data_IF_289642836718
#
_entry.id   IF_289642836718
#
_cell.length_a   1.000
_cell.length_b   1.000
_cell.length_c   1.000
_cell.angle_alpha   90.00
_cell.angle_beta   90.00
_cell.angle_gamma   90.00
#
_symmetry.space_group_name_H-M   'P 1'
#
loop_
_entity.id
_entity.type
_entity.pdbx_description
1 polymer ?
#
# COMPACT_ATOMS: atom_id res chain seq x y z
N UNK A 1 -1.16 -24.14 -10.55
CA UNK A 1 -1.22 -22.39 -10.27
C UNK A 1 -1.49 -22.50 -8.74
N UNK A 2 -0.83 -21.22 -7.90
CA UNK A 2 -1.27 -20.72 -6.62
C UNK A 2 -2.12 -20.25 -6.42
N UNK A 3 -3.17 -20.16 -5.90
CA UNK A 3 -4.45 -19.10 -5.40
C UNK A 3 -3.71 -17.86 -5.16
N UNK A 4 -4.19 -16.95 -5.88
CA UNK A 4 -3.72 -15.75 -5.32
C UNK A 4 -4.46 -15.29 -3.79
N UNK A 5 -3.80 -14.30 -3.04
CA UNK A 5 -4.13 -13.99 -2.18
C UNK A 5 -4.68 -15.08 -0.73
N UNK A 6 -3.80 -16.22 -0.57
CA UNK A 6 -3.91 -17.70 -0.09
C UNK A 6 -3.97 -17.03 1.68
N UNK A 7 -3.03 -16.01 2.25
CA UNK A 7 -2.75 -15.77 3.02
C UNK A 7 -3.35 -14.47 3.90
N UNK A 8 -4.31 -13.91 2.94
CA UNK A 8 -5.32 -13.25 3.47
C UNK A 8 -6.30 -12.95 4.48
N UNK A 9 -6.32 -14.58 4.73
CA UNK A 9 -6.98 -15.51 5.94
C UNK A 9 -6.33 -15.26 6.82
N UNK A 10 -4.99 -15.32 7.02
CA UNK A 10 -4.39 -15.39 7.85
C UNK A 10 -3.69 -14.13 8.72
N UNK A 11 -3.90 -13.20 8.48
CA UNK A 11 -4.63 -11.63 8.94
C UNK A 11 -5.49 -11.48 9.57
N UNK A 12 -5.01 -10.67 11.11
CA UNK A 12 -6.47 -10.52 12.18
C UNK A 12 -6.67 -9.29 11.86
N UNK A 13 -7.43 -9.22 10.68
CA UNK A 13 -8.41 -8.04 10.14
C UNK A 13 -9.05 -7.38 10.94
N UNK A 14 -9.64 -8.33 11.78
CA UNK A 14 -10.92 -7.53 12.35
C UNK A 14 -10.39 -6.95 14.13
N UNK A 15 -9.01 -7.22 14.01
CA UNK A 15 -8.45 -6.54 15.60
C UNK A 15 -7.09 -5.65 14.62
N UNK A 16 -7.11 -5.01 13.56
CA UNK A 16 -6.44 -3.85 12.59
C UNK A 16 -7.50 -2.72 12.51
N UNK A 17 -6.72 -1.67 12.87
CA UNK A 17 -7.86 -0.60 12.13
C UNK A 17 -7.66 0.29 10.89
N UNK A 18 -8.26 0.39 10.22
CA UNK A 18 -8.15 1.03 8.96
C UNK A 18 -7.64 2.67 9.78
N UNK A 19 -7.49 3.60 8.67
CA UNK A 19 -7.08 5.02 8.46
C UNK A 19 -8.14 5.57 9.26
N UNK A 20 -9.20 5.04 9.38
CA UNK A 20 -10.38 6.16 10.16
C UNK A 20 -10.78 5.66 11.92
N UNK A 21 -10.03 4.48 12.03
CA UNK A 21 -10.18 3.83 12.87
C UNK A 21 -10.97 2.68 13.30
N UNK A 22 -11.85 2.45 12.15
CA UNK A 22 -12.83 1.79 11.73
C UNK A 22 -12.36 0.23 11.90
N UNK A 23 -12.74 -0.88 12.36
CA UNK A 23 -12.08 -2.20 11.97
C UNK A 23 -11.99 -2.85 10.63
N UNK A 24 -10.38 -3.12 10.25
CA UNK A 24 -10.25 -3.51 8.74
C UNK A 24 -11.06 -4.77 8.02
N UNK A 25 -11.88 -5.02 8.80
CA UNK A 25 -12.27 -6.54 7.94
C UNK A 25 -13.12 -6.46 6.42
N UNK A 26 -13.12 -5.08 6.33
CA UNK A 26 -13.93 -4.80 4.72
C UNK A 26 -12.40 -4.76 3.45
N UNK A 27 -10.90 -4.82 4.23
CA UNK A 27 -9.83 -5.40 2.99
C UNK A 27 -10.11 -6.23 2.70
N UNK A 28 -10.15 -7.61 2.83
CA UNK A 28 -10.01 -8.71 2.38
C UNK A 28 -11.24 -8.83 1.21
N UNK A 29 -12.64 -7.96 1.39
CA UNK A 29 -13.39 -8.45 0.48
C UNK A 29 -13.11 -7.74 -0.92
N UNK A 30 -12.19 -6.47 -0.96
CA UNK A 30 -11.87 -5.61 -1.90
C UNK A 30 -10.73 -6.29 -2.53
N UNK A 31 -9.99 -6.78 -1.93
CA UNK A 31 -8.51 -7.59 -2.08
C UNK A 31 -9.27 -8.68 -3.24
N UNK A 32 -9.78 -9.57 -2.96
CA UNK A 32 -10.94 -10.11 -3.46
C UNK A 32 -11.62 -9.72 -4.80
N UNK A 33 -12.21 -8.66 -4.78
CA UNK A 33 -12.43 -7.87 -5.77
C UNK A 33 -11.95 -7.58 -7.21
N UNK A 34 -10.50 -6.44 -6.53
CA UNK A 34 -9.38 -6.49 -7.33
C UNK A 34 -8.83 -7.82 -7.89
N UNK A 35 -9.15 -8.98 -7.37
CA UNK A 35 -8.13 -9.99 -8.02
C UNK A 35 -8.94 -10.52 -9.15
N UNK A 36 -10.31 -10.83 -8.61
CA UNK A 36 -11.71 -11.68 -9.53
C UNK A 36 -12.67 -10.95 -9.78
N UNK A 37 -12.93 -9.60 -9.93
CA UNK A 37 -14.00 -8.79 -10.61
C UNK A 37 -13.63 -8.67 -11.90
N UNK A 38 -14.38 -7.91 -12.62
CA UNK A 38 -14.58 -7.54 -14.03
C UNK A 38 -13.65 -5.77 -13.80
N UNK A 39 -13.52 -4.94 -14.98
CA UNK A 39 -12.50 -3.82 -14.70
C UNK A 39 -12.99 -2.72 -14.02
N UNK A 40 -14.57 -3.14 -14.21
CA UNK A 40 -14.45 -1.68 -13.37
C UNK A 40 -15.06 -2.04 -12.07
N UNK A 41 -15.26 -3.06 -11.84
CA UNK A 41 -15.95 -3.63 -10.61
C UNK A 41 -14.09 -3.48 -9.69
N UNK A 42 -13.19 -3.96 -10.40
CA UNK A 42 -11.80 -3.62 -10.11
C UNK A 42 -11.34 -2.63 -9.41
N UNK A 43 -11.14 -1.87 -10.41
CA UNK A 43 -10.70 -0.21 -9.89
C UNK A 43 -11.47 0.49 -9.08
N UNK A 44 -13.16 0.13 -9.02
CA UNK A 44 -13.59 0.77 -8.25
C UNK A 44 -13.14 0.08 -6.33
N UNK A 45 -13.15 -1.15 -6.41
CA UNK A 45 -12.93 -1.64 -5.45
C UNK A 45 -10.84 -1.29 -5.26
N UNK A 46 -9.79 -0.97 -6.20
CA UNK A 46 -8.77 -0.25 -5.79
C UNK A 46 -8.95 1.06 -5.10
N UNK A 47 -10.22 2.33 -5.63
CA UNK A 47 -10.57 3.27 -4.70
C UNK A 47 -10.90 3.14 -3.46
N UNK A 48 -12.18 2.36 -3.18
CA UNK A 48 -12.58 1.92 -2.02
C UNK A 48 -11.37 1.47 -0.49
N UNK A 49 -10.37 0.59 -1.76
CA UNK A 49 -9.32 0.31 -0.91
C UNK A 49 -8.26 1.18 -0.13
N UNK A 50 -7.86 2.43 -1.21
CA UNK A 50 -7.35 3.73 -1.07
C UNK A 50 -7.84 4.00 0.18
N UNK A 51 -8.97 4.82 0.18
CA UNK A 51 -9.64 5.03 1.03
C UNK A 51 -9.51 4.54 2.69
N UNK A 52 -9.35 3.09 2.66
CA UNK A 52 -9.52 2.79 4.12
C UNK A 52 -7.89 2.13 4.36
N UNK A 53 -6.86 2.36 3.64
CA UNK A 53 -5.65 2.15 4.10
C UNK A 53 -4.69 3.17 3.72
N UNK A 54 -4.96 4.42 2.94
CA UNK A 54 -4.36 5.59 2.47
C UNK A 54 -5.29 7.10 2.22
N UNK A 55 -5.87 6.91 2.90
CA UNK A 55 -7.18 8.00 2.97
C UNK A 55 -6.11 9.48 2.42
N UNK A 56 -6.86 10.34 1.32
CA UNK A 56 -6.29 11.51 0.92
C UNK A 56 -5.19 11.20 0.27
N UNK A 57 -4.53 10.21 0.00
CA UNK A 57 -3.27 9.20 -0.57
C UNK A 57 -1.94 10.03 0.50
N UNK A 58 -2.06 10.05 1.56
CA UNK A 58 -0.77 10.30 2.32
C UNK A 58 -0.94 9.64 3.90
N UNK A 59 -2.20 9.81 3.90
CA UNK A 59 -3.05 9.24 5.23
C UNK A 59 -2.71 7.40 5.85
N UNK A 60 -2.00 6.82 6.45
CA UNK A 60 -1.47 5.38 6.40
C UNK A 60 -1.97 5.28 7.91
N UNK A 61 -2.78 3.93 8.32
CA UNK A 61 -3.22 3.23 9.30
C UNK A 61 -2.70 1.89 9.52
N UNK A 62 -3.36 1.05 10.89
CA UNK A 62 -2.77 0.19 11.06
C UNK A 62 -2.26 -1.23 10.05
N UNK A 63 -4.24 -1.14 9.62
CA UNK A 63 -3.84 -2.52 8.34
C UNK A 63 -3.01 -2.01 7.15
N UNK A 64 -2.50 -0.56 6.89
CA UNK A 64 -1.95 -0.28 5.67
C UNK A 64 -0.41 -0.92 5.21
N UNK A 65 0.04 -1.56 6.31
CA UNK A 65 1.66 -2.39 6.11
C UNK A 65 1.81 -3.66 5.90
N UNK A 66 0.33 -4.29 6.47
CA UNK A 66 -0.39 -5.89 5.86
C UNK A 66 -0.84 -6.01 4.73
N UNK A 67 -1.47 -4.96 4.16
CA UNK A 67 -2.43 -4.94 2.83
C UNK A 67 -1.21 -5.07 1.99
N UNK A 68 0.13 -4.35 2.05
CA UNK A 68 0.92 -4.02 1.07
C UNK A 68 1.54 -5.11 0.44
N UNK A 69 1.75 -6.49 1.16
CA UNK A 69 2.40 -7.43 0.55
C UNK A 69 1.48 -7.80 -0.32
N UNK A 70 -0.15 -8.40 -0.31
CA UNK A 70 -1.18 -8.25 -1.11
C UNK A 70 -1.69 -7.61 -2.71
N UNK A 71 -1.29 -6.37 -2.42
CA UNK A 71 -1.24 -4.94 -3.49
C UNK A 71 0.29 -5.72 -4.77
N UNK A 72 0.85 -5.93 -3.92
CA UNK A 72 2.62 -6.37 -4.57
C UNK A 72 2.35 -8.02 -5.31
N UNK A 73 1.34 -8.73 -4.14
CA UNK A 73 0.93 -9.91 -5.34
C UNK A 73 -0.33 -9.79 -6.28
N UNK A 74 -0.46 -8.99 -5.98
CA UNK A 74 -1.98 -8.33 -7.34
C UNK A 74 -1.46 -7.99 -8.80
N UNK A 75 -0.37 -6.94 -8.34
CA UNK A 75 0.40 -6.09 -9.34
C UNK A 75 1.33 -7.58 -10.37
N UNK A 76 1.85 -8.29 -9.68
CA UNK A 76 2.73 -9.51 -10.06
C UNK A 76 1.93 -10.12 -11.08
N UNK A 77 0.06 -10.41 -11.10
CA UNK A 77 -0.45 -11.31 -11.43
C UNK A 77 -0.78 -10.96 -12.69
N UNK A 78 -0.70 -11.85 -13.87
CA UNK A 78 -0.79 -11.44 -14.98
C UNK A 78 -2.18 -11.18 -15.69
N UNK A 79 -3.51 -11.62 -14.68
CA UNK A 79 -4.56 -11.50 -15.48
C UNK A 79 -5.15 -10.25 -14.23
N UNK A 80 -4.03 -9.50 -13.75
CA UNK A 80 -5.23 -8.57 -12.61
C UNK A 80 -5.13 -7.06 -13.87
N UNK A 81 -6.36 -6.45 -13.82
CA UNK A 81 -6.86 -5.71 -15.05
C UNK A 81 -6.27 -4.26 -14.19
N UNK A 82 -6.42 -3.88 -13.14
CA UNK A 82 -6.36 -2.55 -13.14
C UNK A 82 -4.51 -2.12 -12.23
N UNK A 83 -3.76 -2.79 -12.54
CA UNK A 83 -2.18 -2.47 -12.18
C UNK A 83 -1.34 -1.16 -12.01
N UNK A 84 -2.08 -0.30 -12.80
CA UNK A 84 -1.64 0.63 -13.08
C UNK A 84 -2.10 2.04 -11.78
N UNK A 85 -3.69 1.74 -11.32
CA UNK A 85 -4.00 2.41 -10.41
C UNK A 85 -3.47 1.31 -8.72
N UNK A 86 -3.15 0.05 -9.12
CA UNK A 86 -2.45 -0.15 -7.67
C UNK A 86 -0.72 -0.02 -7.50
N UNK A 87 -0.35 0.33 -8.66
CA UNK A 87 0.82 1.02 -8.85
C UNK A 87 1.26 2.09 -7.73
N UNK A 88 0.49 2.71 -8.67
CA UNK A 88 -0.32 4.54 -7.76
C UNK A 88 -0.59 4.49 -6.79
N UNK A 89 -1.61 3.81 -5.86
CA UNK A 89 -1.55 2.96 -4.76
C UNK A 89 -0.61 3.13 -3.77
N UNK A 90 0.28 2.44 -4.08
CA UNK A 90 1.64 1.59 -3.87
C UNK A 90 2.56 3.15 -3.76
N UNK A 91 2.47 3.66 -4.81
CA UNK A 91 3.38 4.89 -4.53
C UNK A 91 2.79 5.92 -3.29
N UNK A 92 1.25 6.14 -3.25
CA UNK A 92 0.99 7.35 -2.21
C UNK A 92 1.11 6.18 -1.04
N UNK A 93 0.64 5.61 -0.41
CA UNK A 93 1.70 4.56 0.62
C UNK A 93 3.29 4.54 0.44
N UNK A 94 4.16 4.73 -0.45
CA UNK A 94 5.55 4.78 -0.31
C UNK A 94 5.86 6.50 -0.04
N UNK A 95 4.65 7.39 -0.63
CA UNK A 95 4.92 8.72 0.34
C UNK A 95 4.60 9.76 1.42
N UNK A 96 3.63 8.43 2.09
CA UNK A 96 3.10 9.06 2.98
C UNK A 96 4.21 9.22 4.27
N UNK A 97 3.95 10.49 4.44
CA UNK A 97 5.45 10.72 5.51
C UNK A 97 4.58 12.14 6.42
N UNK A 98 3.94 12.43 6.46
CA UNK A 98 2.87 13.39 6.77
C UNK A 98 2.41 13.35 8.56
N UNK A 99 3.14 12.34 8.97
CA UNK A 99 3.32 11.99 10.78
C UNK A 99 4.98 12.02 11.06
N UNK A 100 5.77 11.84 10.47
CA UNK A 100 7.25 12.13 9.97
C UNK A 100 7.41 13.57 10.22
N UNK A 101 6.96 14.18 9.29
CA UNK A 101 6.81 15.80 8.72
C UNK A 101 6.07 16.90 9.99
N UNK A 102 4.72 16.08 10.41
CA UNK A 102 4.55 16.85 11.76
C UNK A 102 5.49 16.53 12.69
N UNK A 103 5.69 15.43 13.33
CA UNK A 103 7.23 15.13 14.39
C UNK A 103 7.81 16.03 14.51
N UNK A 104 8.81 16.02 12.93
CA UNK A 104 9.73 16.68 12.63
C UNK A 104 9.93 18.20 13.22
N UNK A 105 8.55 18.78 12.54
CA UNK A 105 7.99 20.38 12.83
C UNK A 105 7.88 20.48 14.31
N UNK A 106 7.29 19.68 15.09
CA UNK A 106 6.88 19.95 16.36
C UNK A 106 7.72 20.05 17.51
N UNK A 107 9.04 18.90 17.16
CA UNK A 107 9.92 18.68 18.07
C UNK A 107 9.52 17.69 19.54
N UNK A 108 10.29 17.72 20.83
CA UNK A 108 10.23 16.83 22.02
C UNK A 108 8.60 17.39 22.48
N UNK A 109 7.79 17.79 22.05
CA UNK A 109 6.48 18.08 23.24
C UNK A 109 5.43 17.57 22.84
N UNK A 110 5.33 17.29 21.72
CA UNK A 110 4.45 15.78 21.09
C UNK A 110 4.93 14.77 20.55
N UNK A 111 6.21 14.08 20.89
CA UNK A 111 6.54 12.99 20.13
C UNK A 111 6.30 11.76 20.67
N UNK A 112 5.98 11.64 21.75
CA UNK A 112 5.38 10.56 22.56
C UNK A 112 4.03 10.29 22.01
N UNK A 113 2.99 10.63 21.67
CA UNK A 113 1.64 11.03 20.67
C UNK A 113 1.51 10.55 19.52
N UNK A 114 2.97 11.11 18.88
CA UNK A 114 2.54 10.41 17.61
C UNK A 114 3.57 9.62 16.84
N UNK A 115 4.55 8.63 18.06
CA UNK A 115 5.05 7.44 17.68
C UNK A 115 4.26 6.55 16.73
N UNK A 116 3.37 6.41 18.10
CA UNK A 116 2.50 5.09 17.17
C UNK A 116 2.34 5.42 15.32
N UNK A 117 1.64 6.19 14.97
CA UNK A 117 1.80 6.63 13.61
C UNK A 117 3.07 6.82 12.64
N UNK A 118 4.11 7.03 13.42
CA UNK A 118 5.29 7.41 12.28
C UNK A 118 5.64 5.82 12.32
N UNK A 119 5.87 5.07 13.39
CA UNK A 119 5.87 3.87 13.48
C UNK A 119 4.60 3.16 11.91
N UNK A 120 3.78 3.25 12.36
CA UNK A 120 2.80 3.03 10.89
C UNK A 120 2.97 3.51 9.45
N UNK A 121 3.70 4.56 9.24
CA UNK A 121 4.29 5.53 8.12
C UNK A 121 5.75 4.40 7.77
N UNK A 122 6.58 4.40 8.87
CA UNK A 122 7.92 3.74 8.22
C UNK A 122 7.52 2.02 8.17
N UNK A 123 6.71 1.50 8.61
CA UNK A 123 6.27 0.04 8.45
C UNK A 123 5.53 -0.34 7.04
N UNK A 124 4.55 0.82 6.73
CA UNK A 124 4.11 0.60 5.42
C UNK A 124 5.02 1.09 4.42
N UNK A 125 5.78 2.15 4.07
CA UNK A 125 7.32 2.39 3.35
C UNK A 125 8.20 0.87 3.19
N UNK A 126 8.53 0.50 4.51
CA UNK A 126 9.50 -0.50 4.31
C UNK A 126 8.50 -1.75 3.74
N UNK A 127 6.91 -1.73 3.90
CA UNK A 127 6.38 -3.09 3.24
C UNK A 127 6.26 -2.86 1.62
N UNK A 128 6.38 -1.73 1.15
CA UNK A 128 6.30 -1.28 -0.49
C UNK A 128 7.66 -1.68 -0.64
N UNK A 129 8.79 -1.26 -0.04
CA UNK A 129 10.22 -1.19 -0.41
C UNK A 129 10.84 -2.73 -0.53
N UNK A 130 10.60 -3.57 0.47
CA UNK A 130 10.35 -5.11 0.31
C UNK A 130 9.97 -5.69 -0.85
N UNK A 131 8.83 -5.18 -1.88
CA UNK A 131 8.28 -5.48 -3.31
C UNK A 131 8.93 -4.98 -4.35
N UNK A 132 10.44 -4.28 -4.24
CA UNK A 132 11.49 -3.99 -5.03
C UNK A 132 11.27 -4.65 -6.34
N UNK A 133 11.71 -5.93 -6.20
CA UNK A 133 11.60 -6.69 -7.52
C UNK A 133 10.62 -7.29 -8.00
N UNK A 134 9.53 -7.31 -7.50
CA UNK A 134 8.05 -7.47 -8.05
C UNK A 134 7.63 -6.04 -9.12
N UNK A 135 8.24 -4.88 -8.73
CA UNK A 135 7.92 -3.50 -9.28
C UNK A 135 8.73 -3.56 -10.61
N UNK A 136 10.48 -4.28 -10.18
CA UNK A 136 11.02 -4.26 -12.17
C UNK A 136 10.96 -4.90 -12.42
N UNK A 137 10.18 -6.15 -12.25
CA UNK A 137 9.51 -7.17 -13.27
C UNK A 137 8.64 -6.45 -13.77
N UNK A 138 7.56 -5.52 -13.27
CA UNK A 138 6.51 -4.69 -14.06
C UNK A 138 7.53 -3.92 -14.68
N UNK A 139 7.94 -3.50 -14.13
CA UNK A 139 8.75 -2.58 -15.26
C UNK A 139 9.50 -3.22 -16.28
N UNK A 140 9.63 -3.97 -16.74
CA UNK A 140 10.20 -5.21 -17.75
C UNK A 140 8.74 -5.88 -18.46
N UNK A 141 7.60 -5.02 -17.99
CA UNK A 141 6.57 -5.60 -19.08
C UNK A 141 6.62 -4.77 -20.19
N UNK A 142 6.02 -6.10 -21.48
CA UNK A 142 5.76 -4.96 -22.76
C UNK A 142 4.47 -4.25 -23.20
N UNK A 143 3.90 -4.31 -21.92
CA UNK A 143 2.71 -3.57 -21.79
C UNK A 143 3.11 -1.94 -21.18
N UNK A 144 3.12 -0.56 -22.14
CA UNK A 144 3.70 0.31 -22.08
C UNK A 144 2.95 0.86 -20.80
N UNK A 145 1.61 0.98 -20.80
CA UNK A 145 0.46 1.24 -19.23
C UNK A 145 1.18 0.92 -17.72
N UNK A 146 1.44 -0.31 -17.76
CA UNK A 146 2.28 -1.23 -16.88
C UNK A 146 3.48 -0.75 -16.61
N UNK A 147 4.21 -0.92 -17.30
CA UNK A 147 5.63 -0.96 -17.25
C UNK A 147 5.95 1.08 -17.01
N UNK A 148 5.24 2.03 -17.37
CA UNK A 148 5.06 3.30 -17.01
C UNK A 148 4.97 3.35 -15.75
N UNK A 149 4.22 3.07 -15.00
CA UNK A 149 2.96 2.87 -13.97
C UNK A 149 4.24 2.79 -12.64
N UNK A 150 4.84 1.30 -13.59
CA UNK A 150 5.84 0.66 -12.05
C UNK A 150 7.41 1.77 -12.34
N UNK A 151 7.71 2.21 -13.36
CA UNK A 151 9.14 2.68 -13.58
C UNK A 151 8.62 4.49 -12.82
N UNK A 152 7.48 5.01 -12.88
CA UNK A 152 7.13 6.19 -11.71
C UNK A 152 7.26 5.66 -10.42
N UNK A 153 6.73 4.66 -9.62
CA UNK A 153 7.20 3.98 -8.80
C UNK A 153 8.49 3.73 -8.26
N UNK A 154 9.16 2.87 -9.06
CA UNK A 154 10.59 2.67 -8.95
C UNK A 154 11.41 4.00 -8.40
N UNK A 155 11.09 5.14 -9.37
CA UNK A 155 11.87 6.85 -9.02
C UNK A 155 10.63 6.95 -7.72
N UNK A 156 9.82 6.83 -7.33
CA UNK A 156 9.20 7.11 -6.17
C UNK A 156 9.88 6.74 -4.96
N UNK A 157 10.11 5.22 -4.81
CA UNK A 157 10.75 4.63 -3.88
C UNK A 157 11.59 5.00 -3.71
N UNK A 158 13.12 5.58 -4.63
CA UNK A 158 14.50 6.21 -4.69
C UNK A 158 14.28 7.34 -3.82
N UNK A 159 13.38 8.41 -4.18
CA UNK A 159 13.17 9.94 -3.80
C UNK A 159 12.49 9.76 -2.56
N UNK A 160 11.97 8.62 -1.92
CA UNK A 160 11.27 8.10 -0.82
C UNK A 160 12.33 6.87 0.02
N UNK A 161 13.62 7.01 0.55
CA UNK A 161 14.19 5.67 1.43
C UNK A 161 13.06 5.14 2.44
N UNK A 162 13.39 4.33 2.89
CA UNK A 162 12.89 3.72 3.96
C UNK A 162 13.53 4.87 5.41
N UNK A 163 12.78 5.01 6.25
CA UNK A 163 13.11 6.04 7.04
C UNK A 163 14.22 5.18 8.49
N UNK A 164 15.41 5.91 8.64
CA UNK A 164 15.98 5.11 9.53
C UNK A 164 15.43 4.50 10.69
N UNK A 165 16.24 3.48 11.20
CA UNK A 165 15.93 2.29 12.20
C UNK A 165 16.60 3.20 13.56
N UNK A 166 15.71 3.80 14.19
CA UNK A 166 15.88 4.48 15.46
C UNK A 166 16.44 3.97 16.40
#
# INVERSE_FOLDING_TARGET
>A
MGRLLRTVSGVRWGELRDVTGAPAGRIPPLLSRIAYGDEGSARRAVGELADVVCALGFVVGEATAPTVPFLLELVGAPHVVCKAELLDLLGSICQADQWHSAAAAAGDRHGASRRPQVDLEAAARRAVHAGWSVIVGVASSVRPEEAGAARRLLRVMDDAPPFPEA
#
